data_IF_671023640817
#
_entry.id   IF_671023640817
#
_cell.length_a   1.000
_cell.length_b   1.000
_cell.length_c   1.000
_cell.angle_alpha   90.00
_cell.angle_beta   90.00
_cell.angle_gamma   90.00
#
_symmetry.space_group_name_H-M   'P 1'
#
loop_
_entity.id
_entity.type
_entity.pdbx_description
1 polymer ?
#
# COMPACT_ATOMS: atom_id res chain seq x y z
N UNK A 1 20.66 13.57 -7.44
CA UNK A 1 20.76 12.98 -8.82
C UNK A 1 20.02 11.66 -8.83
N UNK A 2 19.14 11.49 -8.79
CA UNK A 2 17.76 10.47 -8.49
C UNK A 2 17.36 10.16 -9.98
N UNK A 3 17.42 10.94 -11.33
CA UNK A 3 16.55 10.82 -12.23
C UNK A 3 17.34 9.86 -13.46
N UNK A 4 18.32 9.34 -12.97
CA UNK A 4 19.17 8.58 -14.08
C UNK A 4 18.55 7.26 -13.57
N UNK A 5 18.03 6.56 -12.65
CA UNK A 5 18.16 5.39 -12.15
C UNK A 5 16.03 4.96 -12.25
N UNK A 6 16.02 4.00 -13.31
CA UNK A 6 14.75 3.24 -13.00
C UNK A 6 13.74 3.57 -11.91
N UNK A 7 12.62 4.15 -12.09
CA UNK A 7 11.50 4.02 -11.01
C UNK A 7 11.13 2.89 -10.16
N UNK A 8 10.97 2.50 -9.56
CA UNK A 8 10.82 0.95 -8.30
C UNK A 8 9.78 1.33 -8.18
N UNK A 9 8.41 1.81 -8.82
CA UNK A 9 7.01 1.78 -7.96
C UNK A 9 6.56 0.64 -7.45
N UNK A 10 5.66 0.33 -6.36
CA UNK A 10 5.37 -0.59 -5.92
C UNK A 10 3.65 -0.76 -6.41
N UNK A 11 3.18 -2.06 -7.52
CA UNK A 11 2.23 -1.97 -7.68
C UNK A 11 1.33 -3.48 -7.33
N UNK A 12 -0.07 -3.79 -6.81
CA UNK A 12 -0.78 -4.63 -6.76
C UNK A 12 -0.93 -5.36 -7.79
N UNK A 13 -0.73 -6.71 -8.04
CA UNK A 13 -1.26 -7.55 -9.33
C UNK A 13 -2.01 -8.80 -8.52
N UNK A 14 -3.21 -8.81 -9.46
CA UNK A 14 -4.10 -10.08 -9.30
C UNK A 14 -4.42 -11.25 -10.18
N UNK A 15 -4.75 -12.05 -10.57
CA UNK A 15 -5.10 -12.89 -11.63
C UNK A 15 -6.30 -12.51 -12.23
N UNK A 16 -6.72 -12.14 -13.50
CA UNK A 16 -7.81 -12.07 -14.15
C UNK A 16 -9.01 -12.80 -13.91
N UNK A 17 -8.79 -14.11 -13.79
CA UNK A 17 -9.83 -15.34 -13.02
C UNK A 17 -10.38 -14.95 -11.49
N UNK A 18 -9.66 -14.19 -10.79
CA UNK A 18 -9.71 -14.05 -9.61
C UNK A 18 -10.55 -12.09 -9.28
N UNK A 19 -9.79 -11.81 -10.35
CA UNK A 19 -10.82 -10.28 -10.37
C UNK A 19 -12.34 -10.46 -11.19
N UNK A 20 -12.27 -11.03 -11.99
CA UNK A 20 -14.13 -11.73 -12.63
C UNK A 20 -15.00 -12.15 -11.37
N UNK A 21 -14.70 -12.44 -10.51
CA UNK A 21 -15.35 -13.05 -9.26
C UNK A 21 -15.13 -11.91 -7.78
N UNK A 22 -14.58 -10.92 -8.22
CA UNK A 22 -14.01 -10.08 -7.09
C UNK A 22 -15.68 -9.31 -6.50
N UNK A 23 -15.39 -8.54 -5.36
CA UNK A 23 -16.56 -7.37 -5.12
C UNK A 23 -16.25 -6.19 -6.13
N UNK A 24 -17.58 -5.56 -6.72
CA UNK A 24 -17.30 -4.44 -7.70
C UNK A 24 -16.29 -3.73 -7.37
N UNK A 25 -16.16 -2.96 -5.54
CA UNK A 25 -15.79 -2.00 -5.29
C UNK A 25 -14.12 -2.40 -5.00
N UNK A 26 -13.92 -3.68 -5.00
CA UNK A 26 -12.03 -3.95 -4.94
C UNK A 26 -11.79 -3.17 -6.03
N UNK A 27 -11.28 -3.00 -6.95
CA UNK A 27 -10.33 -2.30 -7.86
C UNK A 27 -10.31 -0.97 -7.88
N UNK A 28 -11.30 -0.27 -6.70
CA UNK A 28 -11.59 1.37 -6.25
C UNK A 28 -10.70 0.96 -4.71
N UNK A 29 -10.91 -0.11 -4.27
CA UNK A 29 -10.15 0.00 -2.88
C UNK A 29 -9.01 0.22 -3.27
N UNK A 30 -8.63 -0.77 -3.81
CA UNK A 30 -6.87 -0.97 -4.29
C UNK A 30 -6.35 0.15 -4.85
N UNK A 31 -6.91 0.54 -5.53
CA UNK A 31 -6.42 2.25 -6.02
C UNK A 31 -6.37 3.37 -5.33
N UNK A 32 -7.05 3.35 -4.38
CA UNK A 32 -7.36 4.43 -3.18
C UNK A 32 -6.27 3.95 -2.22
N UNK A 33 -5.76 3.08 -1.87
CA UNK A 33 -4.70 2.70 -1.43
C UNK A 33 -3.49 2.73 -2.15
N UNK A 34 -3.09 2.14 -3.58
CA UNK A 34 -2.03 2.77 -4.34
C UNK A 34 -1.69 4.06 -4.67
N UNK A 35 -2.94 5.05 -4.32
CA UNK A 35 -2.66 6.35 -4.80
C UNK A 35 -2.55 6.94 -3.11
N UNK A 36 -2.78 6.74 -1.91
CA UNK A 36 -1.90 6.77 -0.87
C UNK A 36 -0.71 6.93 -0.54
N UNK A 37 -0.10 5.52 -1.28
CA UNK A 37 1.45 5.21 -0.91
C UNK A 37 2.18 5.90 -1.51
N UNK A 38 2.50 7.10 -0.95
CA UNK A 38 3.81 7.49 -1.15
C UNK A 38 5.14 7.12 -0.80
N UNK A 39 6.24 8.16 -1.28
CA UNK A 39 8.23 7.36 -0.66
C UNK A 39 7.93 8.25 0.71
N UNK A 40 7.04 8.38 1.13
CA UNK A 40 7.59 9.18 2.24
C UNK A 40 6.95 8.14 3.41
N UNK A 41 5.31 8.16 2.96
CA UNK A 41 4.68 7.41 3.71
C UNK A 41 4.94 5.93 3.96
N UNK A 42 5.39 4.82 2.29
CA UNK A 42 5.91 4.08 2.60
C UNK A 42 7.42 4.00 3.57
N UNK A 43 8.45 5.09 3.89
CA UNK A 43 9.47 5.35 4.34
C UNK A 43 9.20 5.40 5.86
N UNK A 44 8.12 5.85 6.40
CA UNK A 44 7.40 5.94 7.73
C UNK A 44 6.77 4.66 7.83
N UNK A 45 6.18 4.04 7.26
CA UNK A 45 5.84 2.96 8.15
C UNK A 45 6.55 1.66 7.68
N UNK A 46 7.63 1.93 6.71
CA UNK A 46 9.02 0.77 7.22
C UNK A 46 9.79 1.18 8.37
N UNK A 47 9.69 2.45 8.78
CA UNK A 47 10.63 2.67 9.93
C UNK A 47 9.80 2.35 11.30
N UNK A 48 8.33 2.09 11.68
CA UNK A 48 8.18 1.80 12.70
C UNK A 48 7.74 0.39 12.17
N UNK A 49 7.75 -0.77 11.55
CA UNK A 49 8.09 -1.68 11.38
C UNK A 49 9.52 -2.42 11.78
N UNK A 50 10.95 -2.15 10.65
CA UNK A 50 12.16 -2.52 10.86
C UNK A 50 12.89 -1.48 11.96
N UNK A 51 12.41 -0.29 12.34
CA UNK A 51 13.21 0.17 13.31
C UNK A 51 12.87 -0.21 14.71
N UNK A 52 11.38 0.47 14.65
CA UNK A 52 10.88 0.31 16.18
C UNK A 52 9.94 -0.88 16.30
N UNK A 53 9.61 -1.75 15.41
CA UNK A 53 9.52 -3.44 15.82
C UNK A 53 8.27 -3.31 16.07
N UNK A 54 7.37 -2.87 15.99
CA UNK A 54 6.59 -2.70 15.83
C UNK A 54 5.23 -4.10 14.74
N UNK A 55 4.32 -4.46 15.32
CA UNK A 55 4.32 -5.85 14.17
C UNK A 55 3.04 -5.12 13.49
N UNK A 56 3.31 -5.77 12.11
CA UNK A 56 2.97 -5.73 10.72
C UNK A 56 1.31 -5.51 10.58
N UNK A 57 0.53 -6.29 11.22
CA UNK A 57 -0.63 -5.82 11.02
C UNK A 57 -1.23 -4.79 11.82
N UNK A 58 -0.79 -4.37 13.36
CA UNK A 58 -1.10 -3.32 13.72
C UNK A 58 -1.13 -1.90 13.11
N UNK A 59 -0.03 -2.13 12.20
CA UNK A 59 0.72 -1.00 11.61
C UNK A 59 -0.38 -0.83 10.26
N UNK A 60 -0.44 -2.10 9.13
CA UNK A 60 -1.08 -1.71 8.31
C UNK A 60 -2.66 -1.42 8.65
N UNK A 61 -3.36 -1.55 9.83
CA UNK A 61 -4.52 -1.83 10.40
C UNK A 61 -4.71 0.11 10.78
N UNK A 62 -3.54 0.09 11.32
CA UNK A 62 -3.73 1.95 12.05
C UNK A 62 -4.03 2.80 10.73
N UNK A 63 -3.11 2.13 10.02
CA UNK A 63 -2.66 3.40 8.54
C UNK A 63 -3.94 3.54 7.92
N UNK A 64 -4.48 2.19 7.86
CA UNK A 64 -5.48 2.10 6.74
C UNK A 64 -6.80 3.15 7.40
N UNK A 65 -6.97 2.44 8.75
CA UNK A 65 -7.73 3.55 9.81
C UNK A 65 -7.94 4.82 10.06
N UNK A 66 -6.28 4.86 10.11
CA UNK A 66 -6.28 6.52 10.01
C UNK A 66 -6.48 7.79 8.55
N UNK A 67 -6.54 6.77 7.68
CA UNK A 67 -6.68 6.99 6.25
C UNK A 67 -8.28 7.00 5.47
N UNK A 68 -9.03 6.65 6.71
CA UNK A 68 -10.51 6.00 6.36
C UNK A 68 -10.65 5.31 4.81
N UNK A 69 -9.57 3.91 4.91
CA UNK A 69 -9.41 2.66 4.03
C UNK A 69 -10.00 1.41 4.01
N UNK A 70 -10.70 1.15 5.51
CA UNK A 70 -10.74 0.25 5.85
C UNK A 70 -12.62 0.74 6.19
#
# INVERSE_FOLDING_TARGET
DLQTQPSENIAPIVSTEWLESAPDDFVEILNAVSAAMDTETLTSLGVQVAVDQEDVADVATQWLTDNGLN
#
